data_IF_755737834759
#
_entry.id   IF_755737834759
#
_cell.length_a   1.000
_cell.length_b   1.000
_cell.length_c   1.000
_cell.angle_alpha   90.00
_cell.angle_beta   90.00
_cell.angle_gamma   90.00
#
_symmetry.space_group_name_H-M   'P 1'
#
loop_
_entity.id
_entity.type
_entity.pdbx_description
1 polymer ?
#
# COMPACT_ATOMS: atom_id res chain seq x y z
N UNK A 1 12.96 16.78 -18.58
CA UNK A 1 12.54 17.14 -17.25
C UNK A 1 12.94 18.96 -17.37
N UNK A 2 12.22 19.98 -16.44
CA UNK A 2 11.97 21.29 -16.47
C UNK A 2 13.44 21.72 -15.33
N UNK A 3 14.91 22.59 -15.65
CA UNK A 3 15.11 22.63 -14.35
C UNK A 3 15.10 23.59 -13.51
N UNK A 4 14.09 24.36 -13.71
CA UNK A 4 13.29 25.32 -13.05
C UNK A 4 12.44 24.49 -11.66
N UNK A 5 11.53 23.42 -12.15
CA UNK A 5 10.99 22.69 -11.38
C UNK A 5 11.49 22.12 -10.06
N UNK A 6 12.55 21.51 -11.07
CA UNK A 6 14.00 20.35 -10.18
C UNK A 6 14.52 21.37 -9.42
N UNK A 7 14.82 22.72 -9.68
CA UNK A 7 15.15 23.76 -8.39
C UNK A 7 14.52 23.61 -7.22
N UNK A 8 12.56 24.27 -8.00
CA UNK A 8 11.93 24.42 -6.70
C UNK A 8 12.00 23.24 -5.64
N UNK A 9 11.86 22.01 -5.96
CA UNK A 9 11.61 20.67 -5.42
C UNK A 9 13.17 20.46 -4.44
N UNK A 10 14.30 21.14 -4.77
CA UNK A 10 15.27 21.46 -4.03
C UNK A 10 15.44 22.49 -3.10
N UNK A 11 15.07 23.42 -3.25
CA UNK A 11 14.92 24.59 -2.77
C UNK A 11 13.93 24.30 -1.40
N UNK A 12 12.96 23.49 -1.74
CA UNK A 12 11.92 23.17 -0.47
C UNK A 12 12.50 22.06 0.11
N UNK A 13 13.18 20.61 -0.43
CA UNK A 13 13.14 19.53 0.20
C UNK A 13 14.30 18.91 0.90
N UNK A 14 15.24 20.31 -0.13
CA UNK A 14 16.59 19.59 -0.18
C UNK A 14 17.23 18.66 -1.25
N UNK A 15 18.28 18.41 -1.72
CA UNK A 15 18.62 17.82 -3.14
C UNK A 15 18.34 16.30 -2.62
N UNK A 16 19.00 16.10 -1.27
CA UNK A 16 18.78 14.92 -0.70
C UNK A 16 17.60 13.91 -1.44
N UNK A 17 16.82 14.66 -1.29
CA UNK A 17 15.33 14.13 -0.76
C UNK A 17 14.52 14.61 -2.69
N UNK A 18 15.12 14.80 -3.75
CA UNK A 18 14.71 15.38 -5.03
C UNK A 18 15.46 13.96 -5.97
N UNK A 19 14.67 13.20 -6.48
CA UNK A 19 15.33 12.48 -7.26
C UNK A 19 14.56 12.14 -9.05
N UNK A 20 15.40 12.53 -9.95
CA UNK A 20 14.60 12.58 -11.07
C UNK A 20 15.17 11.40 -12.02
N UNK A 21 14.12 10.53 -13.09
CA UNK A 21 14.20 9.87 -13.96
C UNK A 21 14.10 8.12 -12.47
N UNK A 22 13.41 8.28 -11.42
CA UNK A 22 14.21 7.74 -10.26
C UNK A 22 13.22 5.70 -10.84
N UNK A 23 13.89 4.77 -10.88
CA UNK A 23 12.91 3.35 -10.99
C UNK A 23 12.30 3.28 -10.03
N UNK A 24 10.88 3.07 -10.43
CA UNK A 24 9.83 2.72 -9.03
C UNK A 24 10.02 1.48 -8.90
N UNK A 25 10.63 0.61 -9.62
CA UNK A 25 11.18 -1.63 -9.15
C UNK A 25 11.44 -0.68 -7.66
N UNK A 26 12.16 -0.13 -7.59
CA UNK A 26 13.29 0.10 -6.07
C UNK A 26 11.76 0.42 -4.66
N UNK A 27 10.80 0.85 -5.44
CA UNK A 27 9.48 1.63 -4.58
C UNK A 27 8.80 1.01 -4.48
N UNK A 28 8.45 -0.16 -5.15
CA UNK A 28 7.39 -1.10 -5.50
C UNK A 28 8.04 -2.95 -4.61
N UNK A 29 6.79 -3.49 -3.97
CA UNK A 29 7.31 -4.67 -3.12
C UNK A 29 7.26 -5.51 -4.42
N UNK A 30 6.25 -5.55 -5.76
CA UNK A 30 7.11 -6.31 -6.72
C UNK A 30 8.17 -6.22 -7.08
N UNK A 31 8.72 -5.38 -7.27
CA UNK A 31 10.07 -5.25 -7.68
C UNK A 31 10.12 -4.78 -9.38
N UNK A 32 8.99 -3.71 -10.26
CA UNK A 32 8.64 -3.75 -10.92
C UNK A 32 7.94 -2.21 -11.01
N UNK A 33 8.85 -1.84 -12.55
CA UNK A 33 7.93 -0.50 -12.54
C UNK A 33 9.19 0.45 -12.85
N UNK A 34 9.12 1.08 -14.35
CA UNK A 34 9.97 2.05 -15.25
C UNK A 34 10.23 3.36 -14.16
N UNK A 35 10.32 4.55 -14.90
CA UNK A 35 11.11 5.32 -14.14
C UNK A 35 9.63 6.29 -14.16
N UNK A 36 10.11 6.97 -12.61
CA UNK A 36 9.18 8.43 -12.31
C UNK A 36 10.03 9.56 -12.51
N UNK A 37 8.86 10.74 -13.47
CA UNK A 37 9.99 12.11 -13.57
C UNK A 37 10.63 12.54 -13.06
N UNK A 38 9.63 12.77 -11.56
CA UNK A 38 10.05 13.16 -10.14
C UNK A 38 9.55 12.12 -9.36
N UNK A 39 10.96 11.45 -8.27
CA UNK A 39 10.43 11.00 -7.17
C UNK A 39 11.11 12.04 -5.84
N UNK A 40 9.66 12.38 -4.61
CA UNK A 40 10.11 13.25 -4.15
C UNK A 40 9.75 12.73 -2.28
N UNK A 41 10.64 13.37 -1.44
CA UNK A 41 10.73 12.27 0.21
C UNK A 41 10.19 13.66 0.90
N UNK A 42 9.21 14.15 0.79
CA UNK A 42 8.88 15.01 2.31
C UNK A 42 9.19 14.36 3.64
N UNK A 43 9.25 15.37 4.68
CA UNK A 43 9.57 14.98 6.26
C UNK A 43 8.58 15.62 7.00
N UNK A 44 7.78 16.41 6.15
CA UNK A 44 6.42 16.96 7.27
C UNK A 44 5.10 17.23 6.25
N UNK A 45 4.21 17.07 6.92
CA UNK A 45 2.72 17.66 6.41
C UNK A 45 2.54 18.90 5.21
N UNK A 46 3.24 19.70 5.98
CA UNK A 46 3.56 21.08 5.54
C UNK A 46 3.93 20.73 4.01
N UNK A 47 5.49 20.10 3.89
CA UNK A 47 5.86 20.22 2.88
C UNK A 47 5.16 19.23 1.59
N UNK A 48 4.24 18.22 1.85
CA UNK A 48 3.56 17.32 1.03
C UNK A 48 2.54 18.33 0.26
N UNK A 49 1.75 19.08 1.00
CA UNK A 49 1.00 20.65 0.45
C UNK A 49 1.78 21.47 -0.50
N UNK A 50 2.96 21.51 -0.13
CA UNK A 50 4.10 22.17 -0.75
C UNK A 50 4.49 22.35 -1.97
N UNK A 51 4.65 20.73 -2.21
CA UNK A 51 4.89 20.13 -2.96
C UNK A 51 3.67 19.83 -4.34
N UNK A 52 2.86 19.35 -3.74
CA UNK A 52 1.53 19.39 -4.09
C UNK A 52 1.26 20.81 -5.14
N UNK A 53 1.32 22.06 -4.13
CA UNK A 53 0.68 23.48 -4.69
C UNK A 53 1.75 23.00 -5.78
N UNK A 54 3.49 23.12 -6.09
CA UNK A 54 4.21 23.16 -7.26
C UNK A 54 3.58 22.40 -8.31
N UNK A 55 3.43 21.12 -7.81
CA UNK A 55 2.70 20.34 -9.04
C UNK A 55 1.64 20.85 -9.92
N UNK A 56 0.26 21.09 -8.56
CA UNK A 56 -0.66 21.88 -9.45
C UNK A 56 -0.47 23.32 -10.47
N UNK A 57 0.68 23.75 -10.25
CA UNK A 57 0.82 25.58 -10.52
C UNK A 57 2.11 24.86 -11.87
N UNK A 58 2.63 23.72 -11.87
CA UNK A 58 3.27 23.35 -12.61
C UNK A 58 2.53 22.76 -14.45
N UNK A 59 1.40 22.49 -13.59
CA UNK A 59 -0.05 20.95 -14.47
C UNK A 59 0.82 19.69 -14.98
N UNK A 60 1.68 19.55 -13.42
CA UNK A 60 2.52 18.08 -13.31
C UNK A 60 1.10 16.73 -12.60
N UNK A 61 0.99 16.31 -12.85
CA UNK A 61 0.13 14.96 -12.61
C UNK A 61 0.96 14.44 -11.15
N UNK A 62 0.21 13.94 -10.23
CA UNK A 62 0.89 13.39 -8.78
C UNK A 62 0.67 12.32 -8.29
N UNK A 63 0.94 11.45 -7.39
CA UNK A 63 0.97 10.17 -6.87
C UNK A 63 1.50 10.39 -5.38
N UNK A 64 0.56 9.77 -4.29
CA UNK A 64 1.26 9.62 -3.14
C UNK A 64 1.49 8.13 -3.18
N UNK A 65 2.46 7.63 -2.64
CA UNK A 65 2.86 6.68 -2.34
C UNK A 65 3.34 5.99 -0.82
N UNK A 66 3.28 5.48 -0.77
CA UNK A 66 3.74 4.74 0.93
C UNK A 66 4.91 3.61 0.47
N UNK A 67 4.50 2.51 1.03
CA UNK A 67 5.65 1.45 0.92
C UNK A 67 5.48 0.57 -0.47
N UNK A 68 4.73 1.37 -1.48
CA UNK A 68 4.74 0.26 -2.86
C UNK A 68 3.99 -1.05 -2.43
N UNK A 69 2.94 -1.62 -1.88
CA UNK A 69 2.78 -2.76 -1.53
C UNK A 69 1.51 -3.14 -1.92
N UNK A 70 1.04 -2.43 -2.63
CA UNK A 70 -0.32 -3.19 -3.48
C UNK A 70 -0.24 -2.36 -4.82
N UNK A 71 0.69 -2.09 -5.27
CA UNK A 71 1.14 -0.87 -6.56
C UNK A 71 1.72 -1.67 -7.81
N UNK A 72 1.52 -1.63 -9.09
CA UNK A 72 1.92 -2.20 -10.30
C UNK A 72 2.27 -1.00 -10.70
N UNK A 73 3.66 -0.50 -11.39
CA UNK A 73 4.07 0.21 -12.41
C UNK A 73 4.30 -0.11 -13.59
N UNK A 74 3.50 0.48 -14.55
CA UNK A 74 4.02 0.53 -15.74
C UNK A 74 5.88 0.28 -16.49
N UNK A 75 6.14 -0.44 -17.12
CA UNK A 75 7.59 -0.20 -17.52
C UNK A 75 7.60 0.88 -18.59
N UNK A 76 6.97 1.63 -19.07
CA UNK A 76 7.25 3.06 -19.58
C UNK A 76 7.56 3.90 -17.97
N UNK A 77 7.07 3.99 -16.74
CA UNK A 77 6.87 4.75 -15.50
C UNK A 77 6.16 5.47 -15.61
N UNK A 78 6.26 6.56 -14.68
CA UNK A 78 4.95 7.72 -14.21
C UNK A 78 5.62 8.70 -14.81
N UNK A 79 4.77 9.56 -15.68
CA UNK A 79 5.13 11.18 -16.27
C UNK A 79 4.40 12.01 -15.31
N UNK A 80 4.78 12.35 -14.50
CA UNK A 80 4.69 12.82 -12.89
C UNK A 80 5.64 12.99 -11.85
N UNK A 81 4.88 13.71 -10.53
CA UNK A 81 5.85 13.86 -9.43
C UNK A 81 5.29 12.26 -8.01
N UNK A 82 5.69 11.45 -8.38
CA UNK A 82 5.74 10.45 -7.16
C UNK A 82 6.13 11.09 -5.97
N UNK A 83 5.29 11.25 -4.76
CA UNK A 83 5.84 11.88 -3.34
C UNK A 83 5.41 10.56 -2.76
N UNK A 84 6.43 10.53 -1.66
CA UNK A 84 6.99 9.41 -1.16
C UNK A 84 6.92 9.78 0.52
N UNK A 85 5.47 9.42 1.05
CA UNK A 85 5.91 9.36 2.29
C UNK A 85 5.79 8.04 3.51
N UNK A 86 7.07 8.11 3.97
CA UNK A 86 7.88 6.84 4.35
C UNK A 86 8.58 7.06 5.58
N UNK A 87 9.48 7.10 5.10
CA UNK A 87 10.62 7.01 6.51
C UNK A 87 10.74 8.16 7.45
N UNK A 88 10.33 8.94 6.08
CA UNK A 88 10.72 11.01 6.89
C UNK A 88 9.63 11.14 7.86
N UNK A 89 8.68 10.47 7.74
CA UNK A 89 6.84 10.39 8.27
C UNK A 89 6.93 9.46 8.78
N UNK A 90 7.49 8.60 9.50
CA UNK A 90 6.85 7.32 10.42
C UNK A 90 7.17 7.39 11.64
N UNK A 91 6.97 8.24 12.71
CA UNK A 91 7.17 8.30 13.84
C UNK A 91 5.71 7.59 14.71
N UNK A 92 6.27 7.03 15.90
CA UNK A 92 4.71 6.29 16.58
C UNK A 92 5.39 6.88 17.92
N UNK A 93 3.82 7.23 18.25
CA UNK A 93 3.72 7.58 19.66
C UNK A 93 2.89 6.78 20.87
N UNK A 94 3.31 6.17 21.67
CA UNK A 94 2.37 5.64 22.72
C UNK A 94 2.03 6.42 24.15
N UNK A 95 0.87 6.49 24.33
CA UNK A 95 0.55 7.40 25.47
C UNK A 95 -0.63 6.61 25.77
N UNK A 96 -0.56 6.24 27.40
CA UNK A 96 -1.69 4.94 27.84
C UNK A 96 -1.65 3.95 26.90
N UNK A 97 -2.86 3.91 26.52
CA UNK A 97 -3.72 3.10 25.31
C UNK A 97 -4.29 3.62 24.01
N UNK A 98 -3.66 5.00 23.50
CA UNK A 98 -3.51 5.57 22.45
C UNK A 98 -2.39 5.49 21.81
N UNK A 99 -2.19 5.37 20.63
CA UNK A 99 -1.30 5.08 19.94
C UNK A 99 -1.42 6.22 18.77
N UNK A 100 -0.43 7.07 18.61
CA UNK A 100 -0.55 8.73 17.29
C UNK A 100 0.65 7.53 16.70
N UNK A 101 0.63 7.76 15.16
CA UNK A 101 1.05 7.26 13.89
C UNK A 101 1.41 8.41 12.82
N UNK A 102 2.31 8.85 12.61
CA UNK A 102 2.85 8.87 11.33
C UNK A 102 2.29 8.26 9.85
N UNK A 103 1.57 8.93 8.90
CA UNK A 103 1.47 8.12 7.74
C UNK A 103 2.10 7.22 6.93
N UNK A 104 3.52 7.36 7.18
CA UNK A 104 4.66 6.88 6.39
C UNK A 104 5.12 5.62 7.67
N UNK A 105 4.65 5.46 9.00
CA UNK A 105 4.91 4.31 9.64
C UNK A 105 4.71 2.96 9.03
N UNK A 106 5.45 1.87 8.99
CA UNK A 106 5.23 0.62 8.65
C UNK A 106 3.90 0.04 9.52
N UNK A 107 3.27 -0.52 9.23
CA UNK A 107 2.19 -1.21 10.19
C UNK A 107 2.98 -2.52 11.11
N UNK A 108 4.35 -3.28 10.71
CA UNK A 108 4.98 -3.64 11.92
C UNK A 108 5.68 -3.29 12.67
N UNK A 109 6.13 -1.89 12.89
CA UNK A 109 6.72 -1.08 13.52
C UNK A 109 5.65 -0.58 14.67
N UNK A 110 4.59 0.04 14.23
CA UNK A 110 3.48 0.21 14.91
C UNK A 110 2.62 -1.25 15.75
N UNK A 111 3.15 -2.41 15.56
CA UNK A 111 2.84 -3.34 15.88
C UNK A 111 3.55 -4.05 17.17
N UNK A 112 4.81 -3.45 17.01
CA UNK A 112 6.25 -3.39 17.39
C UNK A 112 5.72 -2.78 18.99
N UNK A 113 5.49 -1.55 18.73
CA UNK A 113 5.04 -0.80 19.63
C UNK A 113 4.29 -0.63 20.36
N UNK A 114 3.01 -1.16 20.23
CA UNK A 114 1.81 -1.94 21.00
C UNK A 114 1.89 -3.01 21.89
N UNK A 115 3.22 -3.97 21.27
CA UNK A 115 3.43 -5.22 21.35
C UNK A 115 4.27 -4.60 22.88
N UNK A 116 5.54 -3.85 23.09
CA UNK A 116 6.33 -3.56 23.61
C UNK A 116 5.27 -2.51 24.98
N UNK A 117 4.24 -1.55 24.67
CA UNK A 117 3.44 -1.49 25.49
C UNK A 117 2.52 -2.03 26.13
N UNK A 118 2.52 -3.46 26.03
CA UNK A 118 1.59 -4.32 26.09
C UNK A 118 0.48 -4.12 25.86
N UNK A 119 -0.28 -3.39 24.59
CA UNK A 119 -0.99 -3.55 23.75
C UNK A 119 -1.67 -4.21 23.05
N UNK A 120 -2.93 -5.33 23.08
CA UNK A 120 -3.61 -6.03 22.36
C UNK A 120 -4.76 -5.24 21.34
N UNK A 121 -5.23 -5.77 20.32
CA UNK A 121 -5.67 -5.45 19.46
C UNK A 121 -5.37 -4.80 18.03
N UNK A 122 -4.16 -4.91 17.87
CA UNK A 122 -3.04 -4.80 16.43
C UNK A 122 -2.60 -5.42 15.83
N UNK A 123 -2.64 -6.77 16.28
CA UNK A 123 -2.03 -7.47 16.17
C UNK A 123 -1.69 -8.14 15.09
N UNK A 124 -2.68 -8.44 14.11
CA UNK A 124 -3.43 -8.31 12.81
C UNK A 124 -2.92 -7.89 11.69
N UNK A 125 -2.77 -6.79 12.26
CA UNK A 125 -2.05 -5.76 10.83
C UNK A 125 -0.08 -6.25 10.76
N UNK A 126 0.61 -6.53 12.05
CA UNK A 126 1.86 -6.69 12.25
C UNK A 126 2.62 -7.73 11.33
N UNK A 127 1.79 -7.99 10.43
CA UNK A 127 2.36 -8.85 8.94
C UNK A 127 1.96 -8.16 7.70
N UNK A 128 1.50 -7.34 7.61
CA UNK A 128 1.24 -6.27 6.29
C UNK A 128 1.95 -5.81 5.89
N UNK A 129 2.98 -5.51 4.89
CA UNK A 129 4.12 -4.96 4.21
C UNK A 129 3.48 -3.43 4.26
N UNK A 130 2.51 -3.05 4.40
CA UNK A 130 1.93 -1.17 4.01
C UNK A 130 2.30 -0.31 5.39
N UNK A 131 2.43 0.88 4.59
CA UNK A 131 2.43 1.91 5.88
C UNK A 131 0.93 2.42 6.15
N UNK A 132 0.86 3.00 7.44
CA UNK A 132 -0.43 3.60 8.10
C UNK A 132 -1.07 4.25 7.20
N UNK A 133 -0.82 5.18 6.66
CA UNK A 133 -1.56 6.08 5.28
C UNK A 133 -2.00 5.15 3.89
N UNK A 134 -1.51 4.12 3.61
CA UNK A 134 -1.77 3.31 2.59
C UNK A 134 -2.87 2.21 3.37
N UNK A 135 -2.71 2.18 4.50
CA UNK A 135 -3.71 1.11 5.45
C UNK A 135 -4.70 1.72 5.89
N UNK A 136 -5.02 3.31 6.39
CA UNK A 136 -6.28 4.02 6.63
C UNK A 136 -7.00 4.02 5.11
N UNK A 137 -6.20 4.50 3.87
CA UNK A 137 -6.85 4.41 3.21
C UNK A 137 -7.81 3.10 2.86
N UNK A 138 -7.30 1.78 2.46
CA UNK A 138 -7.89 0.55 2.29
C UNK A 138 -8.57 0.23 2.90
N UNK A 139 -9.27 0.40 4.85
CA UNK A 139 -9.24 -0.45 5.69
C UNK A 139 -8.35 -1.74 5.56
N UNK A 140 -7.38 -1.33 5.94
CA UNK A 140 -6.12 -2.78 5.47
C UNK A 140 -6.79 -4.06 7.13
N UNK A 141 -7.10 -5.13 6.83
CA UNK A 141 -7.44 -5.85 7.10
C UNK A 141 -6.65 -7.49 7.18
N UNK A 142 -6.62 -8.00 8.02
CA UNK A 142 -5.98 -9.61 7.98
C UNK A 142 -6.20 -10.45 9.12
N UNK A 143 -6.83 -11.90 9.11
CA UNK A 143 -6.53 -13.13 10.30
C UNK A 143 -8.23 -12.13 10.86
N UNK A 144 -9.26 -11.63 10.05
CA UNK A 144 -9.98 -10.91 11.67
C UNK A 144 -10.41 -9.88 12.06
N UNK A 145 -9.12 -8.74 11.95
CA UNK A 145 -9.21 -7.86 12.11
C UNK A 145 -9.00 -6.77 11.06
N UNK A 146 -9.15 -5.67 10.92
CA UNK A 146 -8.51 -4.12 10.34
C UNK A 146 -8.84 -3.19 10.68
N UNK A 147 -8.07 -1.56 10.12
CA UNK A 147 -8.07 -0.89 10.92
C UNK A 147 -9.19 -0.03 11.24
N UNK A 148 -10.28 -0.17 10.71
CA UNK A 148 -11.94 0.23 11.31
C UNK A 148 -11.92 0.15 12.89
N UNK A 149 -11.15 -1.38 13.25
CA UNK A 149 -11.48 -1.99 14.73
C UNK A 149 -10.81 -1.38 16.12
N UNK A 150 -9.78 -0.11 15.66
CA UNK A 150 -8.87 0.53 16.07
C UNK A 150 -8.86 1.50 16.44
N UNK A 151 -9.09 2.45 14.50
CA UNK A 151 -8.49 3.69 14.30
C UNK A 151 -9.79 4.67 15.21
N UNK A 152 -9.70 5.64 15.28
CA UNK A 152 -10.40 6.85 16.32
C UNK A 152 -10.69 7.55 15.65
N UNK A 153 -9.43 8.36 15.00
CA UNK A 153 -9.23 9.38 14.16
C UNK A 153 -7.96 10.04 13.04
N UNK A 154 -8.59 10.01 12.26
CA UNK A 154 -7.22 10.72 11.16
C UNK A 154 -6.97 12.12 10.76
N UNK A 155 -5.81 12.59 10.88
CA UNK A 155 -5.16 13.72 10.22
C UNK A 155 -4.96 13.51 8.53
N UNK A 156 -5.95 14.53 7.71
CA UNK A 156 -5.32 14.57 6.67
C UNK A 156 -5.05 15.88 6.29
N UNK A 157 -4.50 15.68 4.59
CA UNK A 157 -4.75 16.97 3.90
C UNK A 157 -5.62 16.91 2.67
N UNK A 158 -6.74 17.63 2.63
CA UNK A 158 -7.80 17.80 1.55
C UNK A 158 -6.86 18.41 0.03
N UNK A 159 -7.76 18.87 -0.77
CA UNK A 159 -7.43 19.23 -2.07
C UNK A 159 -6.98 20.46 -2.52
N UNK A 160 -7.77 21.25 -1.27
CA UNK A 160 -7.38 22.73 -0.88
C UNK A 160 -5.81 22.71 -0.24
N UNK A 161 -5.26 21.64 0.02
CA UNK A 161 -4.22 22.26 1.12
C UNK A 161 -3.85 22.23 2.70
N UNK A 162 -5.38 21.98 3.22
CA UNK A 162 -5.96 22.35 4.38
C UNK A 162 -5.56 21.05 4.90
N UNK A 163 -5.25 21.11 6.27
CA UNK A 163 -4.76 19.75 7.44
C UNK A 163 -6.28 19.83 8.39
N UNK A 164 -6.82 18.79 8.38
CA UNK A 164 -8.17 18.57 9.06
C UNK A 164 -7.92 17.73 9.34
N UNK A 165 -8.86 17.02 10.80
CA UNK A 165 -8.57 15.64 11.37
C UNK A 165 -10.27 15.23 11.24
N UNK A 166 -10.38 14.22 11.04
CA UNK A 166 -11.64 13.57 10.89
C UNK A 166 -12.09 12.31 11.39
N UNK A 167 -13.20 11.90 12.54
CA UNK A 167 -13.25 11.07 13.38
C UNK A 167 -13.94 9.67 12.55
N UNK A 168 -12.95 8.34 13.06
CA UNK A 168 -12.99 7.32 12.22
C UNK A 168 -14.67 6.75 11.92
N UNK A 169 -15.56 7.47 12.73
CA UNK A 169 -17.26 6.86 11.47
C UNK A 169 -17.45 8.07 10.53
N UNK A 170 -16.53 9.00 10.20
CA UNK A 170 -16.74 9.89 9.20
C UNK A 170 -15.75 9.35 7.90
N UNK A 171 -15.12 8.22 8.40
CA UNK A 171 -14.17 7.83 7.01
C UNK A 171 -15.04 6.73 5.68
N UNK A 172 -15.73 6.12 6.48
CA UNK A 172 -16.52 5.41 5.40
C UNK A 172 -15.89 4.08 5.54
N UNK A 173 -15.35 3.42 6.51
CA UNK A 173 -14.32 2.68 6.07
C UNK A 173 -15.15 1.14 6.02
N UNK A 174 -15.24 0.57 4.78
CA UNK A 174 -15.47 -0.65 4.33
C UNK A 174 -14.00 -1.84 3.56
N UNK A 175 -14.71 -2.46 2.68
CA UNK A 175 -13.90 -3.73 2.31
C UNK A 175 -12.73 -2.78 0.90
N UNK A 176 -11.91 -2.87 1.39
CA UNK A 176 -10.70 -2.01 0.90
C UNK A 176 -11.13 -0.71 -0.04
N UNK A 177 -11.89 0.08 0.83
CA UNK A 177 -12.33 1.30 0.76
C UNK A 177 -12.18 2.07 1.92
N UNK A 178 -12.50 3.53 1.71
CA UNK A 178 -12.30 4.81 3.29
C UNK A 178 -12.90 5.71 1.98
N UNK A 179 -13.29 6.86 2.29
CA UNK A 179 -13.55 8.39 2.06
C UNK A 179 -12.20 8.92 1.40
N UNK A 180 -10.88 8.62 2.39
CA UNK A 180 -10.10 8.86 1.91
C UNK A 180 -9.96 8.88 0.50
N UNK A 181 -10.08 7.81 -0.74
CA UNK A 181 -10.21 7.85 -1.85
C UNK A 181 -10.55 8.33 -2.52
N UNK A 182 -12.13 8.81 -2.10
CA UNK A 182 -13.52 9.13 -3.17
C UNK A 182 -12.88 10.95 -3.02
N UNK A 183 -12.70 11.56 -1.93
CA UNK A 183 -12.66 12.69 -1.80
C UNK A 183 -11.36 13.27 -1.88
N UNK A 184 -10.03 12.78 -2.51
CA UNK A 184 -8.82 12.96 -2.63
C UNK A 184 -8.11 13.43 -1.32
N UNK A 185 -8.35 12.90 -0.61
CA UNK A 185 -7.81 13.07 1.03
C UNK A 185 -6.29 12.64 0.64
N UNK A 186 -5.42 13.21 1.79
CA UNK A 186 -3.94 12.74 1.80
C UNK A 186 -3.47 12.36 3.34
N UNK A 187 -3.68 10.76 3.68
CA UNK A 187 -3.43 10.68 5.38
C UNK A 187 -1.86 10.90 5.57
N UNK A 188 -1.81 12.02 6.55
CA UNK A 188 -0.46 12.22 7.17
C UNK A 188 -0.71 11.54 9.03
N UNK A 189 -1.29 11.39 9.50
CA UNK A 189 -1.56 10.60 10.86
C UNK A 189 -2.52 9.92 10.99
N UNK A 190 -2.38 9.03 12.03
CA UNK A 190 -3.33 8.42 12.43
C UNK A 190 -3.29 8.34 14.07
N UNK A 191 -4.45 8.26 14.59
CA UNK A 191 -5.00 7.39 16.11
C UNK A 191 -5.49 6.91 16.12
N UNK A 192 -5.14 5.49 17.11
CA UNK A 192 -5.44 3.95 17.29
C UNK A 192 -5.67 3.93 18.68
N UNK A 193 -7.04 3.57 19.08
CA UNK A 193 -7.25 3.26 20.80
C UNK A 193 -7.00 1.79 20.79
N UNK A 194 -6.40 1.28 21.38
CA UNK A 194 -6.12 0.00 21.92
C UNK A 194 -6.34 -0.72 23.42
N UNK A 195 -6.11 -1.84 23.79
CA UNK A 195 -6.75 -1.78 25.12
C UNK A 195 -5.22 -2.85 25.82
N UNK A 196 -5.29 -2.56 27.04
CA UNK A 196 -4.13 -3.52 27.72
C UNK A 196 -4.46 -5.02 27.90
N UNK A 197 -3.63 -5.65 27.42
CA UNK A 197 -3.38 -7.13 27.35
C UNK A 197 -1.96 -7.51 28.17
N UNK A 198 -2.38 -9.23 28.07
CA UNK A 198 -1.05 -10.18 29.18
C UNK A 198 -0.04 -9.81 27.48
N UNK A 199 0.94 -9.75 27.85
CA UNK A 199 2.71 -9.48 27.12
C UNK A 199 2.62 -10.88 26.27
N UNK A 200 2.25 -12.10 27.13
CA UNK A 200 2.86 -13.35 26.66
C UNK A 200 1.65 -13.62 25.60
N UNK A 201 0.16 -13.19 25.74
CA UNK A 201 -0.18 -13.36 24.99
C UNK A 201 -0.13 -12.57 23.42
N UNK A 202 -0.53 -11.87 23.56
CA UNK A 202 0.19 -10.53 22.51
C UNK A 202 1.34 -11.20 21.84
N UNK A 203 2.62 -11.37 22.60
CA UNK A 203 3.42 -12.40 21.54
C UNK A 203 3.11 -13.63 21.07
N UNK A 204 2.54 -14.28 21.76
CA UNK A 204 2.06 -15.72 21.23
C UNK A 204 0.98 -15.51 19.63
N UNK A 205 0.26 -14.67 19.85
CA UNK A 205 -0.62 -14.16 18.77
C UNK A 205 -0.24 -13.69 18.00
N UNK A 206 0.94 -12.46 17.55
CA UNK A 206 2.04 -12.46 16.58
C UNK A 206 2.61 -13.72 16.05
N UNK A 207 3.20 -14.34 16.90
CA UNK A 207 3.90 -15.34 16.44
C UNK A 207 3.33 -16.61 15.94
N UNK A 208 2.27 -16.75 16.05
CA UNK A 208 1.06 -17.44 15.28
C UNK A 208 0.61 -16.81 13.99
N UNK A 209 -0.14 -15.39 13.91
CA UNK A 209 0.00 -15.08 13.04
C UNK A 209 1.35 -14.82 11.47
N UNK A 210 2.35 -14.44 12.39
CA UNK A 210 3.69 -14.64 11.09
C UNK A 210 3.59 -16.08 11.15
N UNK A 211 3.65 -17.22 11.90
CA UNK A 211 3.59 -18.60 10.78
C UNK A 211 2.65 -18.88 10.14
N UNK A 212 1.31 -18.40 10.23
CA UNK A 212 0.42 -18.97 9.35
C UNK A 212 0.76 -18.18 7.83
N UNK A 213 1.19 -17.02 8.01
CA UNK A 213 1.69 -16.10 7.10
C UNK A 213 2.81 -16.10 6.25
N UNK A 214 3.52 -16.96 6.70
CA UNK A 214 5.03 -17.42 6.55
C UNK A 214 4.64 -18.81 5.34
N UNK A 215 3.51 -19.91 6.25
CA UNK A 215 3.03 -21.01 5.76
C UNK A 215 2.84 -20.56 4.76
N UNK A 216 1.67 -19.82 4.17
CA UNK A 216 0.81 -19.76 3.41
C UNK A 216 1.03 -18.78 2.18
N UNK A 217 1.69 -17.85 2.32
CA UNK A 217 1.44 -16.39 1.31
C UNK A 217 3.47 -16.91 1.03
N UNK A 218 3.73 -16.58 -0.63
CA UNK A 218 4.89 -16.58 -0.92
C UNK A 218 6.27 -15.44 -0.97
N UNK A 219 6.08 -15.24 0.18
CA UNK A 219 7.37 -14.23 0.81
C UNK A 219 8.50 -14.16 0.34
N UNK A 220 8.77 -15.44 0.03
CA UNK A 220 9.93 -15.49 -0.54
C UNK A 220 10.09 -14.72 -2.14
N UNK A 221 9.38 -14.17 -2.64
CA UNK A 221 8.82 -13.81 -4.12
C UNK A 221 8.75 -12.39 -4.19
N UNK A 222 8.86 -11.72 -4.71
CA UNK A 222 8.35 -9.90 -4.66
C UNK A 222 6.90 -10.17 -5.42
N UNK A 223 6.04 -8.90 -4.67
CA UNK A 223 4.91 -9.36 -5.17
C UNK A 223 4.11 -8.18 -4.73
N UNK A 224 2.76 -7.97 -5.34
CA UNK A 224 1.83 -6.41 -4.44
C UNK A 224 0.97 -6.90 -3.92
N UNK A 225 0.90 -8.30 -2.80
CA UNK A 225 -0.30 -8.93 -1.68
C UNK A 225 -1.24 -9.25 -3.13
N UNK A 226 -2.63 -9.41 -2.08
CA UNK A 226 -3.75 -10.32 -3.03
C UNK A 226 -3.69 -9.43 -4.22
N UNK A 227 -4.02 -10.37 -5.68
CA UNK A 227 -3.74 -9.70 -6.79
C UNK A 227 -5.08 -8.97 -7.39
N UNK A 228 -6.34 -10.00 -6.81
CA UNK A 228 -7.76 -9.87 -6.81
C UNK A 228 -8.17 -9.35 -5.46
N UNK A 229 -9.38 -8.83 -5.65
CA UNK A 229 -10.64 -8.52 -4.33
C UNK A 229 -11.40 -10.22 -4.44
N UNK A 230 -11.85 -10.26 -3.53
CA UNK A 230 -12.81 -11.10 -2.85
C UNK A 230 -13.81 -11.60 -3.67
N UNK A 231 -14.35 -12.00 -4.61
CA UNK A 231 -15.55 -11.86 -5.06
C UNK A 231 -16.87 -12.35 -3.87
N UNK A 232 -18.07 -12.23 -4.30
CA UNK A 232 -18.72 -12.64 -3.22
C UNK A 232 -19.26 -13.54 -3.75
N UNK A 233 -19.24 -14.55 -2.54
CA UNK A 233 -19.81 -15.84 -2.13
C UNK A 233 -18.54 -16.60 -2.39
N UNK A 234 -17.39 -16.03 -3.01
CA UNK A 234 -16.05 -16.50 -3.61
C UNK A 234 -14.83 -16.48 -2.53
N UNK A 235 -13.70 -17.35 -2.96
CA UNK A 235 -12.51 -16.64 -2.88
C UNK A 235 -11.64 -16.69 -3.92
N UNK A 236 -10.93 -15.81 -4.24
CA UNK A 236 -10.18 -15.49 -6.01
C UNK A 236 -9.00 -16.67 -5.82
N UNK A 237 -8.26 -17.04 -4.73
CA UNK A 237 -7.35 -17.60 -4.94
C UNK A 237 -8.22 -19.16 -5.09
N UNK A 238 -8.96 -19.49 -4.79
CA UNK A 238 -9.71 -21.20 -4.33
C UNK A 238 -10.31 -21.18 -6.18
N UNK A 239 -10.64 -19.48 -6.37
CA UNK A 239 -11.12 -19.85 -8.24
C UNK A 239 -10.36 -20.09 -8.85
N UNK A 240 -8.99 -19.84 -8.94
CA UNK A 240 -7.85 -19.83 -9.49
C UNK A 240 -7.08 -21.21 -9.61
N UNK A 241 -7.06 -21.60 -8.26
CA UNK A 241 -6.46 -23.13 -8.23
C UNK A 241 -7.29 -23.78 -8.98
N UNK A 242 -8.53 -23.85 -8.41
CA UNK A 242 -9.55 -24.73 -8.94
C UNK A 242 -9.48 -24.50 -10.94
N UNK A 243 -9.56 -23.21 -11.29
CA UNK A 243 -9.06 -23.27 -12.87
C UNK A 243 -7.90 -23.93 -13.11
N UNK A 244 -7.05 -24.54 -12.22
CA UNK A 244 -6.02 -25.14 -12.58
C UNK A 244 -4.48 -24.13 -12.92
N UNK A 245 -4.84 -23.15 -12.15
CA UNK A 245 -3.95 -21.96 -13.01
C UNK A 245 -2.42 -21.64 -11.74
N UNK A 246 -2.28 -22.55 -10.96
CA UNK A 246 -1.27 -22.73 -10.08
C UNK A 246 0.00 -22.69 -10.84
N UNK A 247 1.09 -22.06 -10.77
CA UNK A 247 2.36 -21.78 -11.67
C UNK A 247 1.91 -21.18 -13.12
N UNK A 248 1.13 -20.96 -13.21
CA UNK A 248 0.67 -20.11 -14.59
C UNK A 248 1.36 -18.98 -14.71
N UNK A 249 2.13 -19.01 -15.81
CA UNK A 249 3.21 -18.37 -16.15
C UNK A 249 3.13 -17.35 -17.16
N UNK A 250 3.44 -16.11 -17.20
CA UNK A 250 3.21 -15.11 -18.11
C UNK A 250 4.41 -14.18 -18.21
N UNK A 251 5.83 -14.32 -19.33
CA UNK A 251 7.37 -13.92 -19.35
C UNK A 251 8.36 -13.91 -17.91
N UNK A 252 8.13 -13.47 -16.76
CA UNK A 252 8.70 -13.48 -15.10
C UNK A 252 7.66 -13.30 -14.83
N UNK A 253 6.37 -13.17 -15.00
CA UNK A 253 5.27 -13.09 -13.78
C UNK A 253 4.64 -14.53 -14.26
N UNK A 254 4.11 -15.19 -12.40
CA UNK A 254 3.26 -16.37 -12.48
C UNK A 254 2.37 -16.21 -11.37
N UNK A 255 1.69 -17.17 -11.71
CA UNK A 255 0.32 -17.24 -10.48
C UNK A 255 1.26 -17.97 -9.51
N UNK A 256 1.31 -17.76 -8.14
CA UNK A 256 2.08 -18.32 -7.08
C UNK A 256 1.19 -19.98 -6.91
N UNK A 257 2.39 -20.58 -6.79
CA UNK A 257 1.85 -22.14 -6.40
C UNK A 257 1.39 -22.39 -5.02
N UNK A 258 2.16 -21.59 -3.84
CA UNK A 258 1.92 -21.62 -2.61
C UNK A 258 0.85 -20.67 -2.29
N UNK A 259 0.02 -20.39 -2.77
CA UNK A 259 -1.23 -19.14 -2.87
C UNK A 259 -1.76 -18.59 -4.12
N UNK A 260 -2.77 -19.25 -4.73
CA UNK A 260 -2.89 -18.75 -6.41
C UNK A 260 -3.62 -17.29 -5.99
N UNK A 261 -3.74 -16.95 -4.98
CA UNK A 261 -4.13 -15.20 -4.83
C UNK A 261 -3.15 -14.15 -5.18
N UNK A 262 -2.00 -14.84 -5.34
CA UNK A 262 -0.69 -13.69 -5.66
C UNK A 262 -0.42 -14.05 -6.83
N UNK A 263 0.05 -13.06 -7.67
CA UNK A 263 0.69 -12.90 -8.45
C UNK A 263 2.24 -12.56 -8.08
N UNK A 264 3.61 -13.40 -8.77
CA UNK A 264 4.46 -12.90 -8.03
C UNK A 264 5.32 -12.92 -9.19
N UNK A 265 6.67 -11.91 -8.95
CA UNK A 265 7.83 -11.63 -9.97
C UNK A 265 8.88 -12.87 -9.59
N UNK A 266 8.54 -13.84 -10.37
CA UNK A 266 9.51 -15.06 -10.40
C UNK A 266 10.37 -14.72 -10.80
N UNK A 267 11.04 -13.83 -11.31
CA UNK A 267 12.82 -13.30 -12.26
C UNK A 267 12.97 -12.70 -13.21
N UNK A 268 13.07 -11.19 -13.23
CA UNK A 268 12.57 -10.47 -14.65
C UNK A 268 11.21 -10.14 -14.71
N UNK A 269 9.99 -10.26 -14.02
CA UNK A 269 8.63 -9.55 -14.72
C UNK A 269 9.08 -8.53 -14.90
N UNK A 270 7.98 -8.28 -15.95
CA UNK A 270 7.55 -6.97 -16.33
C UNK A 270 6.18 -6.37 -15.94
N UNK A 271 5.75 -4.95 -15.91
CA UNK A 271 4.48 -4.51 -15.79
C UNK A 271 3.65 -5.92 -16.96
N UNK A 272 4.26 -5.26 -17.91
CA UNK A 272 3.54 -6.59 -19.08
C UNK A 272 2.83 -7.41 -19.30
N UNK A 273 3.78 -8.22 -18.42
CA UNK A 273 3.50 -9.91 -17.81
C UNK A 273 2.88 -9.93 -16.89
N UNK A 274 2.59 -9.18 -15.90
CA UNK A 274 1.64 -9.05 -15.03
C UNK A 274 0.41 -8.95 -15.47
N UNK A 275 0.43 -7.76 -15.96
CA UNK A 275 -1.40 -7.63 -16.85
C UNK A 275 -1.74 -8.34 -17.20
N UNK A 276 -0.42 -9.23 -18.56
CA UNK A 276 -1.42 -9.93 -19.46
C UNK A 276 -1.90 -10.97 -18.64
N UNK A 277 -1.19 -11.62 -17.63
CA UNK A 277 -1.35 -12.71 -16.81
C UNK A 277 -2.37 -12.52 -16.24
N UNK A 278 -2.80 -11.46 -15.61
CA UNK A 278 -3.81 -11.03 -14.60
C UNK A 278 -5.22 -11.32 -15.35
N UNK A 279 -5.14 -10.62 -16.98
CA UNK A 279 -6.39 -10.51 -17.65
C UNK A 279 -6.74 -12.12 -18.18
N UNK A 280 -5.25 -13.10 -18.52
CA UNK A 280 -5.98 -14.59 -18.16
C UNK A 280 -6.25 -14.72 -18.02
N UNK A 281 -6.24 -14.93 -16.44
CA UNK A 281 -6.52 -15.69 -15.43
C UNK A 281 -8.03 -15.15 -14.96
N UNK A 282 -8.26 -13.93 -15.23
CA UNK A 282 -9.69 -13.36 -15.37
C UNK A 282 -10.43 -13.80 -16.19
N UNK A 283 -10.35 -13.58 -17.79
CA UNK A 283 -10.88 -14.96 -18.77
C UNK A 283 -11.13 -15.88 -18.06
N UNK A 284 -10.25 -17.01 -17.87
CA UNK A 284 -10.17 -18.20 -17.67
C UNK A 284 -11.10 -18.53 -16.37
N UNK A 285 -11.08 -17.78 -15.41
CA UNK A 285 -11.92 -18.64 -14.67
C UNK A 285 -13.41 -17.43 -14.78
N UNK A 286 -13.58 -16.52 -15.49
CA UNK A 286 -14.85 -15.93 -15.85
C UNK A 286 -15.83 -17.11 -16.72
N UNK A 287 -14.71 -17.66 -18.01
CA UNK A 287 -15.16 -18.81 -18.93
C UNK A 287 -15.44 -19.85 -17.88
N UNK A 288 -14.85 -20.17 -16.97
CA UNK A 288 -15.20 -21.52 -16.28
C UNK A 288 -16.57 -21.44 -15.17
N UNK A 289 -16.32 -20.19 -14.60
CA UNK A 289 -17.31 -19.96 -13.20
C UNK A 289 -18.65 -18.78 -13.59
N UNK A 290 -18.25 -17.90 -14.68
CA UNK A 290 -19.40 -16.58 -14.62
C UNK A 290 -18.88 -15.71 -13.19
N UNK A 291 -17.82 -15.61 -13.01
CA UNK A 291 -17.08 -14.75 -11.66
C UNK A 291 -16.21 -14.12 -12.47
N UNK A 292 -16.56 -12.61 -12.36
CA UNK A 292 -15.27 -11.30 -13.00
C UNK A 292 -14.25 -11.23 -11.33
N UNK A 293 -13.29 -11.46 -11.63
CA UNK A 293 -12.04 -10.95 -10.79
C UNK A 293 -11.63 -9.47 -11.06
N UNK A 294 -12.11 -8.62 -9.56
CA UNK A 294 -11.49 -7.45 -9.88
C UNK A 294 -10.08 -7.01 -9.50
N UNK A 295 -9.32 -6.69 -10.12
CA UNK A 295 -7.73 -6.56 -9.84
C UNK A 295 -7.89 -5.80 -8.22
N UNK A 296 -7.35 -6.19 -7.19
CA UNK A 296 -7.22 -5.11 -5.67
C UNK A 296 -5.95 -4.19 -5.68
N UNK A 297 -5.04 -4.67 -6.67
CA UNK A 297 -3.42 -3.99 -6.94
C UNK A 297 -3.85 -2.96 -8.05
N UNK A 298 -3.20 -1.56 -7.52
CA UNK A 298 -3.52 -0.68 -8.27
C UNK A 298 -2.33 -0.28 -9.56
N UNK A 299 -2.77 0.11 -10.50
CA UNK A 299 -1.72 0.47 -11.31
C UNK A 299 -1.52 1.96 -11.74
N UNK A 300 -0.22 2.22 -11.70
CA UNK A 300 -0.18 3.32 -11.97
C UNK A 300 1.03 3.74 -13.33
N UNK A 301 0.66 4.54 -14.39
CA UNK A 301 1.65 4.67 -15.33
C UNK A 301 1.83 4.56 -16.61
N UNK A 302 2.46 4.11 -17.62
CA UNK A 302 2.30 4.19 -18.67
C UNK A 302 2.51 2.06 -19.06
N UNK A 303 1.92 1.15 -19.28
CA UNK A 303 2.02 0.53 -19.29
C UNK A 303 2.06 -0.05 -21.05
N UNK A 304 2.16 0.53 -21.89
CA UNK A 304 2.12 0.43 -23.58
C UNK A 304 3.33 0.59 -24.12
N UNK A 305 4.34 1.04 -23.32
CA UNK A 305 5.90 1.42 -23.40
C UNK A 305 6.94 -0.09 -24.06
#
# INVERSE_FOLDING_TARGET
MNSEIIKKFCDLLGEERVFTGEAMSRHTTFKIGGPADYFLMPDKGEDVGRVIKICKESAIPYFILGNGSNLLVGDGGYRGAVIQIYKNMSAVTVEGTEITVQAGALLSSVAAAAKNAALTGFEFAGGIPGTMGGAVVMNAGAYGGEMKDVLTEVTVMDEEGEIITLPADKLELGYRTSIIKTAGYIVLEAKLQLKKGNPEVIRETMKDLTIRRTTKQPLEYPSAGSTFKRPEGYFAGKLIMDSGLAGYQVGGAQVSEKHCGFVINAGGATARDVRTLMDNVRDIVYKKYGVTLEPEVKFLGDFEA
#
